data_IF_658707303563
#
_entry.id   IF_658707303563
#
_cell.length_a   1.000
_cell.length_b   1.000
_cell.length_c   1.000
_cell.angle_alpha   90.00
_cell.angle_beta   90.00
_cell.angle_gamma   90.00
#
_symmetry.space_group_name_H-M   'P 1'
#
loop_
_entity.id
_entity.type
_entity.pdbx_description
1 polymer ?
#
# COMPACT_ATOMS: atom_id res chain seq x y z
N UNK A 1 -18.41 1.85 1.00
CA UNK A 1 -16.79 1.04 0.82
C UNK A 1 -16.24 0.65 1.80
N UNK A 2 -15.69 1.95 2.59
CA UNK A 2 -14.93 2.01 3.46
C UNK A 2 -15.30 1.62 4.85
N UNK A 3 -16.47 1.45 5.27
CA UNK A 3 -16.51 0.43 6.34
C UNK A 3 -16.76 -1.43 6.00
N UNK A 4 -17.43 -1.52 4.95
CA UNK A 4 -17.03 -3.38 4.68
C UNK A 4 -15.53 -3.82 4.95
N UNK A 5 -14.65 -2.91 4.50
CA UNK A 5 -13.24 -2.89 4.31
C UNK A 5 -12.24 -2.54 5.71
N UNK A 6 -12.94 -2.07 6.24
CA UNK A 6 -12.26 -1.80 8.15
C UNK A 6 -13.13 -2.49 8.75
N UNK A 7 -14.11 -3.13 8.81
CA UNK A 7 -14.86 -4.47 9.32
C UNK A 7 -13.50 -5.75 8.87
N UNK A 8 -13.56 -6.05 7.41
CA UNK A 8 -12.89 -7.18 7.05
C UNK A 8 -11.68 -6.94 7.43
N UNK A 9 -10.39 -5.91 7.98
CA UNK A 9 -9.15 -5.79 8.20
C UNK A 9 -9.31 -5.76 9.83
N UNK A 10 -10.09 -5.07 10.20
CA UNK A 10 -10.18 -5.44 11.88
C UNK A 10 -10.36 -6.95 12.24
N UNK A 11 -11.19 -7.56 11.24
CA UNK A 11 -11.27 -8.93 11.95
C UNK A 11 -9.61 -9.98 11.75
N UNK A 12 -9.13 -9.24 10.36
CA UNK A 12 -8.52 -10.01 10.17
C UNK A 12 -7.22 -9.86 10.90
N UNK A 13 -6.92 -8.00 11.31
CA UNK A 13 -6.54 -7.91 12.64
C UNK A 13 -6.59 -8.35 13.97
N UNK A 14 -7.85 -8.89 14.13
CA UNK A 14 -7.58 -9.77 15.63
C UNK A 14 -7.18 -11.19 14.98
N UNK A 15 -7.34 -11.92 13.92
CA UNK A 15 -6.88 -12.95 13.86
C UNK A 15 -4.81 -12.99 13.91
N UNK A 16 -4.46 -11.66 13.20
CA UNK A 16 -2.96 -11.54 13.01
C UNK A 16 -2.19 -11.09 14.34
N UNK A 17 -3.47 -10.53 15.89
CA UNK A 17 -3.28 -10.26 16.90
C UNK A 17 -3.00 -11.31 18.28
N UNK A 18 -3.86 -12.84 17.40
CA UNK A 18 -3.72 -13.78 18.77
C UNK A 18 -2.32 -14.25 17.97
N UNK A 19 -1.74 -14.57 16.85
CA UNK A 19 -0.76 -14.89 16.68
C UNK A 19 0.60 -14.26 17.19
N UNK A 20 0.65 -12.90 17.45
CA UNK A 20 1.88 -12.39 18.67
C UNK A 20 1.54 -12.84 19.59
N UNK A 21 1.34 -14.08 20.38
CA UNK A 21 1.47 -14.45 21.71
C UNK A 21 2.33 -15.62 21.50
N UNK A 22 3.86 -14.77 21.25
CA UNK A 22 5.15 -15.10 21.11
C UNK A 22 5.74 -13.84 21.39
N UNK A 23 7.02 -14.28 22.02
CA UNK A 23 7.66 -13.51 23.17
C UNK A 23 8.11 -11.91 22.22
N UNK A 24 8.35 -11.15 22.87
CA UNK A 24 8.36 -9.38 22.29
C UNK A 24 9.53 -9.54 21.74
N UNK A 25 10.34 -10.27 21.14
CA UNK A 25 11.66 -10.45 19.88
C UNK A 25 10.50 -10.88 18.65
N UNK A 26 9.44 -11.35 19.05
CA UNK A 26 8.11 -11.64 17.78
C UNK A 26 7.93 -10.71 17.19
N UNK A 27 6.84 -9.64 18.01
CA UNK A 27 6.16 -8.62 17.54
C UNK A 27 7.24 -7.55 17.21
N UNK A 28 8.77 -6.97 17.60
CA UNK A 28 9.81 -6.58 16.80
C UNK A 28 9.87 -7.17 15.72
N UNK A 29 10.02 -8.25 15.43
CA UNK A 29 10.47 -8.55 13.78
C UNK A 29 9.53 -8.55 13.07
N UNK A 30 7.72 -9.22 13.57
CA UNK A 30 6.80 -8.69 12.53
C UNK A 30 6.51 -7.18 12.56
N UNK A 31 6.74 -6.58 13.07
CA UNK A 31 6.61 -4.98 13.38
C UNK A 31 7.76 -4.61 11.93
N UNK A 32 9.23 -5.25 11.42
CA UNK A 32 9.86 -4.48 10.72
C UNK A 32 9.59 -5.36 9.62
N UNK A 33 8.67 -6.57 9.37
CA UNK A 33 8.18 -6.98 8.20
C UNK A 33 7.04 -6.17 7.63
N UNK A 34 6.65 -5.85 8.61
CA UNK A 34 5.26 -5.14 8.25
C UNK A 34 5.46 -3.81 7.79
N UNK A 35 6.44 -2.72 8.74
CA UNK A 35 6.94 -1.68 7.83
C UNK A 35 7.92 -1.50 6.27
N UNK A 36 8.50 -2.64 6.46
CA UNK A 36 9.46 -2.77 5.37
C UNK A 36 8.40 -3.20 3.97
N UNK A 37 7.43 -3.83 3.97
CA UNK A 37 5.90 -4.15 3.33
C UNK A 37 5.48 -2.78 3.21
N UNK A 38 5.03 -1.93 4.10
CA UNK A 38 4.61 -0.93 3.90
C UNK A 38 5.14 0.04 3.26
N UNK A 39 6.22 -0.02 3.59
CA UNK A 39 7.45 1.59 2.88
C UNK A 39 7.76 0.52 1.16
N UNK A 40 7.86 -0.53 1.27
CA UNK A 40 7.94 -1.45 -0.51
C UNK A 40 6.61 -0.28 -1.47
N UNK A 41 5.64 -0.97 -0.83
CA UNK A 41 4.23 -0.72 -1.47
C UNK A 41 3.59 1.18 -1.23
N UNK A 42 4.19 1.89 -0.36
CA UNK A 42 5.06 2.96 -0.54
C UNK A 42 5.27 3.56 -1.77
N UNK A 43 6.38 2.92 -1.79
CA UNK A 43 7.57 3.41 -3.04
C UNK A 43 7.25 3.22 -4.38
N UNK A 44 6.13 1.85 -4.57
CA UNK A 44 5.63 1.55 -5.78
C UNK A 44 4.77 2.44 -6.15
N UNK A 45 3.62 2.43 -4.96
CA UNK A 45 2.65 3.78 -5.22
C UNK A 45 2.74 5.25 -5.66
N UNK A 46 4.15 5.57 -5.04
CA UNK A 46 4.95 6.71 -5.10
C UNK A 46 5.49 7.17 -6.69
N UNK A 47 5.99 5.72 -6.88
CA UNK A 47 6.49 5.31 -8.59
C UNK A 47 5.83 5.16 -9.02
N UNK A 48 4.31 4.44 -9.29
CA UNK A 48 2.69 4.39 -10.40
C UNK A 48 2.50 6.44 -10.14
N UNK A 49 2.42 6.92 -9.18
CA UNK A 49 1.69 8.09 -9.44
C UNK A 49 2.31 8.93 -10.27
N UNK A 50 3.86 9.17 -9.59
CA UNK A 50 4.67 10.06 -9.92
C UNK A 50 4.98 9.70 -11.76
N UNK A 51 5.43 8.47 -12.33
CA UNK A 51 5.30 8.17 -13.82
C UNK A 51 4.17 8.50 -14.29
N UNK A 52 2.85 8.37 -13.71
CA UNK A 52 1.37 8.26 -14.45
C UNK A 52 1.04 9.71 -14.01
N UNK A 53 1.48 10.03 -13.52
CA UNK A 53 0.95 12.20 -13.45
C UNK A 53 1.41 12.97 -14.01
N UNK A 54 2.83 12.66 -14.55
CA UNK A 54 3.44 13.22 -15.57
C UNK A 54 3.41 12.64 -16.72
N UNK A 55 2.69 11.78 -16.54
CA UNK A 55 2.00 11.45 -18.27
C UNK A 55 0.00 12.42 -18.43
N UNK A 56 -0.04 12.96 -17.15
CA UNK A 56 -1.21 13.22 -17.38
C UNK A 56 -0.95 14.72 -17.75
N UNK A 57 0.19 15.50 -17.91
CA UNK A 57 0.18 16.96 -18.93
C UNK A 57 0.99 16.24 -19.80
N UNK A 58 0.76 15.47 -21.04
CA UNK A 58 0.63 16.06 -22.38
C UNK A 58 -0.70 16.36 -22.58
N UNK A 59 -0.73 18.02 -22.86
CA UNK A 59 -1.66 18.38 -23.60
C UNK A 59 -1.57 17.54 -25.26
N UNK A 60 -2.69 16.69 -25.12
CA UNK A 60 -3.16 15.91 -26.59
C UNK A 60 -2.53 16.41 -27.92
N UNK A 61 -0.77 15.92 -28.38
CA UNK A 61 -0.84 16.47 -29.49
C UNK A 61 -1.56 15.77 -30.64
N UNK A 62 -2.24 16.60 -30.92
CA UNK A 62 -3.35 16.23 -32.03
C UNK A 62 -2.82 16.77 -32.99
N UNK A 63 -1.75 14.99 -33.30
CA UNK A 63 -1.39 14.93 -35.29
C UNK A 63 -2.64 15.41 -36.26
N UNK A 64 -3.21 16.54 -36.22
CA UNK A 64 -3.89 16.98 -37.38
C UNK A 64 -2.99 16.13 -38.88
N UNK A 65 -2.77 15.01 -39.81
CA UNK A 65 -2.60 15.14 -40.37
C UNK A 65 -3.23 15.99 -41.63
N UNK A 66 -2.05 16.85 -42.31
CA UNK A 66 -2.19 17.85 -43.46
C UNK A 66 -2.02 17.03 -45.00
#
# INVERSE_FOLDING_TARGET
>A
MAQEMLDIFQRIWAKLQGLPRAGALEIGAFTVLLLFLATFILMVVISCTSCCSAKAKRPSTRVHPV
#
